data_IF_416219860982
#
_entry.id   IF_416219860982
#
_cell.length_a   1.000
_cell.length_b   1.000
_cell.length_c   1.000
_cell.angle_alpha   90.00
_cell.angle_beta   90.00
_cell.angle_gamma   90.00
#
_symmetry.space_group_name_H-M   'P 1'
#
loop_
_entity.id
_entity.type
_entity.pdbx_description
1 polymer ?
#
# COMPACT_ATOMS: atom_id res chain seq x y z
N UNK A 1 -26.45 23.06 -42.33
CA UNK A 1 -25.07 22.02 -41.97
C UNK A 1 -24.58 22.78 -40.77
N UNK A 2 -24.84 22.54 -39.42
CA UNK A 2 -24.04 23.48 -38.42
C UNK A 2 -22.88 22.45 -38.16
N UNK A 3 -21.62 22.79 -38.10
CA UNK A 3 -20.44 22.19 -37.73
C UNK A 3 -20.36 21.90 -36.30
N UNK A 4 -20.87 20.88 -35.38
CA UNK A 4 -21.06 21.26 -34.39
C UNK A 4 -19.12 21.49 -33.41
N UNK A 5 -19.21 22.62 -32.96
CA UNK A 5 -17.45 22.95 -32.15
C UNK A 5 -16.59 21.63 -31.54
N UNK A 6 -15.70 21.79 -31.96
CA UNK A 6 -14.64 20.31 -31.41
C UNK A 6 -14.52 21.16 -29.93
N UNK A 7 -14.93 20.09 -29.15
CA UNK A 7 -15.03 20.68 -27.36
C UNK A 7 -13.13 20.34 -27.19
N UNK A 8 -12.92 21.89 -27.06
CA UNK A 8 -11.87 22.33 -25.96
C UNK A 8 -11.45 21.14 -24.99
N UNK A 9 -10.11 20.84 -25.84
CA UNK A 9 -9.16 19.83 -24.37
C UNK A 9 -8.88 20.73 -24.28
N UNK A 10 -9.24 20.29 -22.24
CA UNK A 10 -9.28 21.27 -21.19
C UNK A 10 -7.84 21.05 -21.37
N UNK A 11 -6.83 21.10 -20.91
CA UNK A 11 -5.56 20.31 -19.95
C UNK A 11 -5.80 20.69 -18.94
N UNK A 12 -6.24 19.44 -18.11
CA UNK A 12 -6.11 20.09 -16.44
C UNK A 12 -4.67 19.97 -16.37
N UNK A 13 -4.58 21.33 -15.72
CA UNK A 13 -3.19 21.82 -14.99
C UNK A 13 -3.25 20.79 -13.91
N UNK A 14 -2.39 19.96 -13.75
CA UNK A 14 -2.27 18.25 -13.17
C UNK A 14 -2.34 19.14 -11.72
N UNK A 15 -3.20 18.45 -11.18
CA UNK A 15 -3.40 19.24 -9.44
C UNK A 15 -1.80 18.05 -8.96
N UNK A 16 -1.19 19.03 -8.42
CA UNK A 16 0.06 17.88 -8.32
C UNK A 16 -0.18 17.22 -7.02
N UNK A 17 -0.13 15.86 -7.25
CA UNK A 17 -0.95 14.72 -6.24
C UNK A 17 -0.21 15.55 -4.79
N UNK A 18 -1.22 14.97 -3.90
CA UNK A 18 -0.61 15.26 -2.55
C UNK A 18 0.94 14.75 -2.35
N UNK A 19 2.07 15.54 -2.00
CA UNK A 19 2.56 14.10 -1.18
C UNK A 19 2.48 13.19 -0.10
N UNK A 20 2.72 11.90 -0.77
CA UNK A 20 1.77 10.71 0.31
C UNK A 20 3.36 10.02 0.68
N UNK A 21 2.81 9.58 1.48
CA UNK A 21 4.21 8.27 1.98
C UNK A 21 4.00 7.35 1.21
N UNK A 22 4.65 6.52 0.22
CA UNK A 22 4.31 5.31 -0.54
C UNK A 22 5.85 4.55 -0.50
N UNK A 23 5.84 3.06 -0.56
CA UNK A 23 6.23 2.63 -0.41
C UNK A 23 7.48 2.37 -1.71
N UNK A 24 9.02 2.35 -1.10
CA UNK A 24 9.62 2.71 -1.92
C UNK A 24 10.36 1.79 -2.96
N UNK A 25 10.23 1.93 -4.06
CA UNK A 25 10.00 1.50 -5.63
C UNK A 25 11.55 0.86 -5.74
N UNK A 26 12.77 1.21 -5.05
CA UNK A 26 13.90 0.84 -5.11
C UNK A 26 14.05 -0.14 -4.21
N UNK A 27 12.74 -0.77 -3.47
CA UNK A 27 13.31 -1.66 -2.14
C UNK A 27 12.82 -2.68 -2.35
N UNK A 28 12.16 -3.03 -3.36
CA UNK A 28 10.43 -4.01 -3.18
C UNK A 28 11.16 -5.12 -2.64
N UNK A 29 11.89 -6.01 -3.11
CA UNK A 29 12.83 -7.01 -3.14
C UNK A 29 12.72 -7.21 -1.53
N UNK A 30 13.64 -6.46 -1.20
CA UNK A 30 13.69 -6.31 0.55
C UNK A 30 13.13 -6.20 0.69
N UNK A 31 11.71 -5.67 0.84
CA UNK A 31 10.23 -5.24 1.10
C UNK A 31 9.62 -6.49 1.60
N UNK A 32 9.33 -7.35 0.29
CA UNK A 32 8.32 -8.52 -0.17
C UNK A 32 9.34 -9.72 0.87
N UNK A 33 10.68 -9.62 0.61
CA UNK A 33 11.24 -10.71 1.65
C UNK A 33 11.10 -10.95 3.30
N UNK A 34 11.16 -9.09 3.61
CA UNK A 34 10.94 -9.09 4.74
C UNK A 34 9.61 -8.93 5.02
N UNK A 35 8.72 -8.68 4.36
CA UNK A 35 7.21 -9.33 4.62
C UNK A 35 6.95 -10.37 4.90
N UNK A 36 7.56 -11.17 3.29
CA UNK A 36 7.10 -12.70 3.89
C UNK A 36 7.88 -13.53 4.78
N UNK A 37 9.04 -12.76 5.67
CA UNK A 37 9.31 -13.56 6.41
C UNK A 37 8.85 -12.67 8.04
N UNK A 38 8.12 -12.20 8.35
CA UNK A 38 7.03 -11.83 9.08
C UNK A 38 5.96 -12.53 8.99
N UNK A 39 5.31 -12.92 7.82
CA UNK A 39 3.60 -13.43 8.18
C UNK A 39 4.18 -15.02 7.59
N UNK A 40 5.69 -15.83 7.48
CA UNK A 40 5.40 -17.07 7.62
C UNK A 40 5.28 -17.82 8.75
N UNK A 41 5.07 -17.08 10.29
CA UNK A 41 4.23 -17.98 10.96
C UNK A 41 3.24 -18.12 11.14
N UNK A 42 2.58 -17.10 10.08
CA UNK A 42 1.36 -17.79 10.43
C UNK A 42 0.40 -18.81 9.18
N UNK A 43 -0.68 -19.37 9.78
CA UNK A 43 -1.21 -20.34 8.70
C UNK A 43 -1.61 -19.44 7.40
N UNK A 44 -1.14 -20.64 6.49
CA UNK A 44 -0.96 -20.21 4.84
C UNK A 44 -2.47 -19.94 4.50
N UNK A 45 -3.41 -20.10 5.03
CA UNK A 45 -4.88 -19.90 4.41
C UNK A 45 -4.59 -18.20 4.28
N UNK A 46 -4.13 -17.58 4.87
CA UNK A 46 -4.76 -15.91 4.97
C UNK A 46 -3.56 -14.95 4.40
N UNK A 47 -2.22 -15.97 4.30
CA UNK A 47 -1.05 -15.36 4.03
C UNK A 47 -0.81 -14.25 2.67
N UNK A 48 -1.28 -15.49 1.91
CA UNK A 48 -1.33 -14.85 0.84
C UNK A 48 -2.11 -13.21 0.45
N UNK A 49 -2.95 -13.65 0.56
CA UNK A 49 -4.08 -12.26 0.69
C UNK A 49 -3.79 -11.59 1.70
N UNK A 50 -3.06 -11.58 2.67
CA UNK A 50 -2.47 -10.34 3.38
C UNK A 50 -1.34 -9.83 2.73
N UNK A 51 -0.49 -10.49 2.32
CA UNK A 51 0.67 -10.45 1.50
C UNK A 51 0.39 -9.33 0.35
N UNK A 52 -0.75 -9.54 -0.68
CA UNK A 52 -1.14 -8.72 -1.62
C UNK A 52 -1.81 -7.93 -1.22
N UNK A 53 -2.39 -7.89 -0.25
CA UNK A 53 -2.74 -5.99 0.19
C UNK A 53 -2.34 -5.29 0.42
N UNK A 54 -1.27 -5.71 1.68
CA UNK A 54 -0.36 -4.97 2.16
C UNK A 54 0.12 -4.49 1.10
N UNK A 55 0.87 -4.95 0.28
CA UNK A 55 1.99 -4.47 -1.18
C UNK A 55 0.90 -3.80 -1.53
N UNK A 56 -0.03 -3.87 -2.12
CA UNK A 56 -1.17 -3.01 -2.91
C UNK A 56 -1.32 -1.62 -2.65
N UNK A 57 -1.60 -1.81 -1.30
CA UNK A 57 -2.48 -0.73 -0.63
C UNK A 57 -0.98 0.59 -0.38
N UNK A 58 0.28 -0.23 0.29
CA UNK A 58 1.38 0.72 0.33
C UNK A 58 1.94 1.30 -0.69
N UNK A 59 2.01 0.35 -2.02
CA UNK A 59 2.56 0.99 -3.44
C UNK A 59 1.65 2.23 -3.82
N UNK A 60 0.13 1.16 -3.78
CA UNK A 60 -1.16 2.24 -4.71
C UNK A 60 -1.29 3.26 -4.57
N UNK A 61 -1.60 3.44 -2.82
CA UNK A 61 -2.67 4.04 -2.04
C UNK A 61 -1.38 5.50 -1.42
N UNK A 62 -0.86 4.53 -0.30
CA UNK A 62 -0.33 5.01 1.02
C UNK A 62 -0.01 3.80 2.01
N UNK A 63 1.05 4.36 2.74
CA UNK A 63 1.60 3.54 3.71
C UNK A 63 0.53 3.73 4.90
N UNK A 64 -0.16 4.90 5.31
CA UNK A 64 -1.18 5.00 5.85
C UNK A 64 -2.31 3.89 6.27
N UNK A 65 -2.69 3.84 4.68
CA UNK A 65 -3.89 3.05 4.11
C UNK A 65 -3.18 1.49 4.57
N UNK A 66 -1.95 1.26 4.41
CA UNK A 66 -1.85 -0.19 4.35
C UNK A 66 -1.72 -0.34 6.41
N UNK A 67 -1.05 0.61 6.74
CA UNK A 67 -0.58 0.65 8.53
C UNK A 67 -2.83 0.68 8.91
N UNK A 68 -3.43 1.24 8.69
CA UNK A 68 -4.80 1.11 8.74
C UNK A 68 -5.89 -0.21 8.68
N UNK A 69 -4.93 -1.15 7.27
CA UNK A 69 -5.76 -2.34 6.86
C UNK A 69 -4.71 -3.26 8.19
N UNK A 70 -4.03 -3.04 8.23
CA UNK A 70 -2.77 -3.88 9.16
C UNK A 70 -3.68 -4.01 10.74
N UNK A 71 -4.13 -2.85 11.12
CA UNK A 71 -5.06 -3.21 12.39
C UNK A 71 -5.95 -3.39 12.39
N UNK A 72 -6.67 -3.16 11.03
CA UNK A 72 -8.20 -4.20 10.97
C UNK A 72 -8.05 -5.31 10.75
N UNK A 73 -7.17 -6.07 10.46
CA UNK A 73 -6.56 -7.48 10.54
C UNK A 73 -6.38 -8.27 11.53
N UNK A 74 -6.23 -7.28 12.61
CA UNK A 74 -5.72 -7.38 14.12
C UNK A 74 -6.74 -7.31 14.67
N UNK A 75 -7.48 -6.40 14.69
CA UNK A 75 -8.70 -6.60 15.09
C UNK A 75 -9.49 -7.12 14.97
N UNK A 76 -9.78 -8.08 13.57
CA UNK A 76 -10.38 -9.51 13.06
C UNK A 76 -10.19 -11.02 13.48
N UNK A 77 -8.38 -10.54 14.55
CA UNK A 77 -7.97 -12.15 14.78
C UNK A 77 -7.26 -12.07 13.79
N UNK A 78 -7.39 -11.81 12.55
CA UNK A 78 -6.00 -12.59 11.68
C UNK A 78 -4.66 -12.62 11.94
N UNK A 79 -4.34 -10.99 12.42
CA UNK A 79 -3.16 -10.95 12.93
C UNK A 79 -2.73 -10.83 14.59
N UNK A 80 -1.94 -11.46 14.94
CA UNK A 80 -1.78 -10.86 15.89
C UNK A 80 -0.70 -9.37 16.35
N UNK A 81 -1.08 -9.07 17.55
CA UNK A 81 -0.46 -7.70 18.03
C UNK A 81 0.74 -7.60 17.52
N UNK A 82 1.97 -8.36 17.55
CA UNK A 82 3.25 -8.50 17.47
C UNK A 82 3.81 -8.59 15.76
N UNK A 83 2.83 -8.92 14.79
CA UNK A 83 2.57 -9.42 13.72
C UNK A 83 2.59 -8.13 13.41
N UNK A 84 1.43 -7.33 13.73
CA UNK A 84 0.30 -6.18 13.15
C UNK A 84 2.03 -5.64 14.01
N UNK A 85 2.74 -5.27 14.74
CA UNK A 85 3.56 -4.03 15.13
C UNK A 85 4.64 -4.34 14.53
N UNK A 86 4.96 -5.40 14.09
CA UNK A 86 6.43 -5.51 13.13
C UNK A 86 5.95 -5.04 11.58
N UNK A 87 4.80 -5.48 11.15
CA UNK A 87 4.25 -4.96 9.98
C UNK A 87 4.44 -3.47 9.63
N UNK A 88 3.75 -2.53 10.83
CA UNK A 88 3.54 -1.10 10.49
C UNK A 88 4.86 -0.73 10.61
N UNK A 89 6.11 -1.66 11.70
CA UNK A 89 7.49 -0.88 11.97
C UNK A 89 8.20 -1.40 9.76
N UNK A 90 7.78 -2.38 9.47
CA UNK A 90 8.47 -2.82 7.80
C UNK A 90 7.77 -1.37 6.94
N UNK A 91 6.76 -1.13 6.96
CA UNK A 91 6.19 -0.01 6.33
C UNK A 91 6.97 1.42 6.56
N UNK A 92 7.05 1.70 7.50
CA UNK A 92 7.53 2.32 8.07
C UNK A 92 9.58 2.70 7.90
N UNK A 93 9.92 1.68 7.88
CA UNK A 93 11.35 1.50 7.14
C UNK A 93 11.56 1.69 5.64
N UNK A 94 10.46 1.18 4.71
CA UNK A 94 10.70 1.16 3.36
C UNK A 94 9.74 2.26 2.74
N UNK A 95 9.17 3.37 3.26
CA UNK A 95 8.72 4.09 2.94
C UNK A 95 9.20 5.68 2.53
N UNK A 96 8.90 6.11 1.25
CA UNK A 96 9.15 7.23 1.15
C UNK A 96 8.18 8.27 0.30
N UNK A 97 8.57 9.64 0.64
CA UNK A 97 7.17 10.84 0.62
C UNK A 97 7.33 10.94 -1.43
N UNK A 98 6.04 10.74 -2.08
CA UNK A 98 6.26 11.01 -3.78
C UNK A 98 4.97 11.61 -3.65
#
# INVERSE_FOLDING_TARGET
>A
MAYQRRDTRKKTYGRRSKRVRKLNMGRIDDFKWDLSHILDDMNDENTSAVKGAIYAKASKIGVREAKDYIWEKQKEGILERDVALRLTRLLSKYSVYR
#
